data_IF_890826272377
#
_entry.id   IF_890826272377
#
_cell.length_a   1.000
_cell.length_b   1.000
_cell.length_c   1.000
_cell.angle_alpha   90.00
_cell.angle_beta   90.00
_cell.angle_gamma   90.00
#
_symmetry.space_group_name_H-M   'P 1'
#
loop_
_entity.id
_entity.type
_entity.pdbx_description
1 polymer ?
#
# COMPACT_ATOMS: atom_id res chain seq x y z
N UNK A 1 -39.47 6.41 57.04
CA UNK A 1 -38.08 6.77 56.96
C UNK A 1 -37.02 6.11 56.67
N UNK A 2 -37.70 4.83 55.62
CA UNK A 2 -36.14 3.87 55.83
C UNK A 2 -36.39 3.43 53.92
N UNK A 3 -37.14 3.88 52.76
CA UNK A 3 -37.17 3.90 51.40
C UNK A 3 -36.85 5.13 50.65
N UNK A 4 -36.58 6.24 51.45
CA UNK A 4 -35.58 7.37 51.05
C UNK A 4 -34.18 7.27 51.05
N UNK A 5 -33.91 6.30 51.91
CA UNK A 5 -32.35 6.05 52.46
C UNK A 5 -31.78 4.99 51.04
N UNK A 6 -32.59 4.06 50.87
CA UNK A 6 -32.31 3.07 49.91
C UNK A 6 -32.05 3.31 48.34
N UNK A 7 -33.43 3.98 48.51
CA UNK A 7 -32.96 5.24 46.63
C UNK A 7 -31.84 5.97 46.91
N UNK A 8 -31.34 6.50 47.20
CA UNK A 8 -30.24 7.21 47.69
C UNK A 8 -28.89 6.61 47.55
N UNK A 9 -29.14 4.84 47.72
CA UNK A 9 -27.87 4.63 47.98
C UNK A 9 -28.18 3.49 46.31
N UNK A 10 -28.88 3.02 46.10
CA UNK A 10 -29.30 2.29 44.47
C UNK A 10 -28.55 4.00 43.24
N UNK A 11 -29.18 4.43 43.47
CA UNK A 11 -28.35 5.71 43.25
C UNK A 11 -27.21 6.31 42.53
N UNK A 12 -26.38 6.11 43.80
CA UNK A 12 -25.33 6.09 43.84
C UNK A 12 -24.16 5.33 43.47
N UNK A 13 -24.79 3.97 43.40
CA UNK A 13 -24.64 2.89 43.14
C UNK A 13 -24.46 2.74 41.58
N UNK A 14 -25.77 2.96 40.93
CA UNK A 14 -25.59 3.41 39.25
C UNK A 14 -24.59 4.22 38.79
N UNK A 15 -24.35 4.93 39.73
CA UNK A 15 -23.74 6.39 39.24
C UNK A 15 -22.48 6.10 39.63
N UNK A 16 -21.48 4.94 40.27
CA UNK A 16 -20.43 4.48 40.00
C UNK A 16 -20.59 3.29 39.31
N UNK A 17 -21.47 2.44 38.71
CA UNK A 17 -21.46 1.36 37.34
C UNK A 17 -21.27 2.16 36.63
N UNK A 18 -22.03 3.14 35.72
CA UNK A 18 -22.11 4.25 34.86
C UNK A 18 -20.21 4.69 34.71
N UNK A 19 -19.64 5.10 36.28
CA UNK A 19 -18.15 5.50 36.15
C UNK A 19 -17.51 4.31 36.10
N UNK A 20 -17.63 2.81 36.00
CA UNK A 20 -16.85 2.09 35.89
C UNK A 20 -16.62 1.75 34.38
N UNK A 21 -18.03 2.12 33.88
CA UNK A 21 -18.14 1.51 32.47
C UNK A 21 -17.64 2.50 31.55
N UNK A 22 -17.96 3.80 32.04
CA UNK A 22 -16.81 4.32 31.68
C UNK A 22 -15.18 4.68 31.35
N UNK A 23 -14.58 4.37 32.73
CA UNK A 23 -13.36 4.11 33.24
C UNK A 23 -12.63 2.64 31.41
N UNK A 24 -13.42 1.70 32.16
CA UNK A 24 -13.62 0.90 31.15
C UNK A 24 -13.56 0.82 29.57
N UNK A 25 -14.32 1.15 28.95
CA UNK A 25 -14.60 1.87 27.78
C UNK A 25 -13.59 3.00 27.34
N UNK A 26 -12.62 3.76 28.42
CA UNK A 26 -11.67 4.43 27.46
C UNK A 26 -10.36 3.60 27.99
N UNK A 27 -9.96 2.50 28.48
CA UNK A 27 -9.43 1.41 28.45
C UNK A 27 -9.21 0.41 27.47
N UNK A 28 -10.31 0.33 26.97
CA UNK A 28 -10.99 -0.41 25.77
C UNK A 28 -10.21 0.42 24.58
N UNK A 29 -10.52 1.38 24.12
CA UNK A 29 -10.29 2.88 23.29
C UNK A 29 -8.74 2.68 22.99
N UNK A 30 -8.04 3.20 24.16
CA UNK A 30 -6.44 3.11 24.35
C UNK A 30 -6.12 2.13 24.06
N UNK A 31 -6.51 0.44 24.38
CA UNK A 31 -5.71 -1.04 23.90
C UNK A 31 -6.02 -0.66 22.33
N UNK A 32 -7.34 -0.44 22.09
CA UNK A 32 -7.65 -0.76 20.34
C UNK A 32 -6.69 0.06 19.75
N UNK A 33 -6.22 1.50 20.16
CA UNK A 33 -5.29 2.64 19.53
C UNK A 33 -4.18 1.72 19.52
N UNK A 34 -3.04 1.41 20.92
CA UNK A 34 -2.24 0.97 21.09
C UNK A 34 -1.97 -0.06 20.26
N UNK A 35 -2.84 -1.44 20.34
CA UNK A 35 -2.95 -2.23 18.74
C UNK A 35 -2.87 -2.18 17.23
N UNK A 36 -3.30 -1.14 16.81
CA UNK A 36 -3.56 -0.52 15.57
C UNK A 36 -1.87 -0.14 15.52
N UNK A 37 -1.89 1.05 16.28
CA UNK A 37 -0.12 1.35 16.28
C UNK A 37 0.83 0.65 16.32
N UNK A 38 0.68 -0.69 17.35
CA UNK A 38 1.75 -1.96 17.13
C UNK A 38 1.70 -2.83 15.84
N UNK A 39 0.67 -2.38 15.23
CA UNK A 39 0.43 -3.74 13.98
C UNK A 39 1.28 -2.74 12.54
N UNK A 40 0.55 -1.35 13.17
CA UNK A 40 1.65 -0.57 11.75
C UNK A 40 3.20 -0.20 11.92
N UNK A 41 3.57 -0.42 13.30
CA UNK A 41 4.88 -0.48 13.86
C UNK A 41 5.58 -1.89 12.91
N UNK A 42 4.98 -2.85 13.63
CA UNK A 42 5.52 -4.24 12.97
C UNK A 42 5.03 -4.34 11.90
N UNK A 43 4.33 -4.06 11.24
CA UNK A 43 3.74 -3.84 9.61
C UNK A 43 5.85 -3.02 9.08
N UNK A 44 5.82 -1.77 9.49
CA UNK A 44 6.67 -0.86 9.00
C UNK A 44 8.08 -1.68 9.17
N UNK A 45 8.58 -2.03 10.46
CA UNK A 45 9.75 -3.32 11.01
C UNK A 45 9.79 -3.94 9.37
N UNK A 46 8.82 -4.54 9.46
CA UNK A 46 8.94 -6.05 8.22
C UNK A 46 9.08 -5.76 7.08
N UNK A 47 8.60 -4.25 6.47
CA UNK A 47 8.61 -3.53 5.27
C UNK A 47 10.47 -3.35 4.63
N UNK A 48 10.74 -2.64 5.79
CA UNK A 48 12.39 -2.27 5.85
C UNK A 48 13.03 -3.61 4.75
N UNK A 49 12.78 -4.55 5.34
CA UNK A 49 13.44 -6.10 4.98
C UNK A 49 13.18 -5.90 3.20
N UNK A 50 11.73 -6.38 3.52
CA UNK A 50 11.18 -6.36 1.78
C UNK A 50 11.14 -5.27 0.94
N UNK A 51 11.72 -3.70 1.04
CA UNK A 51 12.02 -3.22 0.70
C UNK A 51 13.54 -3.22 0.19
N UNK A 52 14.18 -3.23 0.99
CA UNK A 52 15.79 -3.55 0.45
C UNK A 52 15.38 -4.79 -0.36
N UNK A 53 15.01 -5.92 -0.34
CA UNK A 53 14.76 -7.35 -1.10
C UNK A 53 14.33 -6.62 -2.64
N UNK A 54 12.75 -6.10 -2.75
CA UNK A 54 12.33 -5.38 -3.68
C UNK A 54 13.40 -4.40 -4.38
N UNK A 55 13.93 -3.52 -3.82
CA UNK A 55 15.33 -2.86 -4.13
C UNK A 55 16.59 -3.43 -5.13
N UNK A 56 16.97 -4.00 -4.79
CA UNK A 56 17.80 -4.84 -4.88
C UNK A 56 17.57 -5.94 -6.23
N UNK A 57 16.40 -6.33 -6.46
CA UNK A 57 15.50 -6.92 -7.34
C UNK A 57 15.25 -6.11 -8.22
N UNK A 58 14.76 -4.76 -8.40
CA UNK A 58 14.44 -4.20 -9.30
C UNK A 58 15.42 -3.52 -9.75
N UNK A 59 16.93 -3.20 -9.60
CA UNK A 59 18.33 -2.84 -9.71
C UNK A 59 18.79 -3.98 -10.72
N UNK A 60 18.45 -5.50 -9.88
CA UNK A 60 18.70 -6.57 -10.93
C UNK A 60 17.83 -6.41 -11.97
N UNK A 61 16.98 -6.72 -12.24
CA UNK A 61 16.20 -6.70 -13.17
C UNK A 61 16.68 -5.51 -14.37
N UNK A 62 16.75 -4.33 -13.78
CA UNK A 62 17.01 -3.49 -14.65
C UNK A 62 18.47 -3.48 -15.60
N UNK A 63 19.56 -4.55 -15.02
CA UNK A 63 20.78 -4.81 -15.46
C UNK A 63 20.43 -6.02 -16.79
N UNK A 64 19.33 -6.64 -15.93
CA UNK A 64 19.27 -8.15 -16.77
C UNK A 64 18.63 -7.52 -18.38
N UNK A 65 17.90 -6.29 -18.14
CA UNK A 65 17.08 -5.36 -19.01
C UNK A 65 18.23 -5.16 -19.85
N UNK A 66 19.27 -4.51 -19.56
CA UNK A 66 20.26 -3.69 -20.41
C UNK A 66 20.87 -5.17 -21.10
N UNK A 67 21.31 -6.14 -20.20
CA UNK A 67 21.86 -7.39 -20.72
C UNK A 67 21.10 -7.83 -21.83
N UNK A 68 19.77 -7.85 -22.23
CA UNK A 68 19.14 -8.61 -22.53
C UNK A 68 18.34 -8.02 -23.73
N UNK A 69 18.82 -6.41 -23.98
CA UNK A 69 18.90 -5.95 -25.15
C UNK A 69 20.04 -5.55 -26.02
N UNK A 70 20.97 -5.57 -25.28
CA UNK A 70 22.31 -5.56 -26.00
C UNK A 70 22.63 -7.04 -26.32
N UNK A 71 22.07 -7.98 -25.79
CA UNK A 71 22.77 -9.60 -26.20
C UNK A 71 21.42 -9.94 -28.37
N UNK A 72 20.22 -9.23 -27.61
CA UNK A 72 19.53 -9.07 -28.54
C UNK A 72 19.83 -8.27 -29.80
N UNK A 73 20.33 -7.18 -30.00
CA UNK A 73 20.76 -6.59 -31.09
C UNK A 73 22.20 -7.00 -31.25
N UNK A 74 22.70 -7.96 -30.79
CA UNK A 74 23.95 -8.88 -31.04
C UNK A 74 24.06 -9.74 -31.96
N UNK A 75 23.05 -10.32 -31.38
CA UNK A 75 22.23 -11.82 -31.96
C UNK A 75 21.83 -11.50 -33.30
N UNK A 76 20.56 -10.44 -33.53
CA UNK A 76 19.73 -10.21 -34.83
C UNK A 76 20.83 -8.99 -35.43
N UNK A 77 21.87 -8.68 -34.81
CA UNK A 77 23.22 -7.98 -35.95
C UNK A 77 23.66 -8.73 -36.90
N UNK A 78 23.47 -10.37 -36.46
CA UNK A 78 24.23 -11.24 -37.08
C UNK A 78 23.64 -11.51 -38.33
N UNK A 79 22.09 -11.46 -38.55
CA UNK A 79 21.38 -11.25 -39.63
C UNK A 79 20.80 -10.19 -40.19
N UNK A 80 20.35 -9.42 -39.48
CA UNK A 80 19.98 -8.08 -40.31
C UNK A 80 20.86 -7.25 -40.43
N UNK A 81 21.85 -6.94 -39.80
CA UNK A 81 23.33 -5.76 -39.41
C UNK A 81 22.85 -5.50 -37.91
N UNK A 82 23.30 -4.42 -37.37
CA UNK A 82 23.61 -4.29 -36.15
C UNK A 82 22.59 -2.86 -36.24
N UNK A 83 22.85 -1.75 -37.32
CA UNK A 83 21.79 -0.93 -37.21
C UNK A 83 20.92 -0.99 -37.46
N UNK A 84 20.04 -2.40 -38.69
CA UNK A 84 18.68 -2.93 -38.41
C UNK A 84 18.17 -3.43 -37.32
N UNK A 85 18.90 -4.32 -36.76
CA UNK A 85 18.83 -5.14 -35.31
C UNK A 85 18.51 -4.09 -34.20
N UNK A 86 19.36 -2.69 -33.88
CA UNK A 86 19.08 -1.67 -32.96
C UNK A 86 17.94 -1.09 -33.19
N UNK A 87 17.37 -0.32 -34.22
CA UNK A 87 16.09 0.06 -35.25
C UNK A 87 15.22 -0.81 -34.64
N UNK A 88 14.69 -2.12 -35.04
CA UNK A 88 13.84 -3.26 -34.75
C UNK A 88 13.83 -3.40 -33.15
N UNK A 89 14.56 -3.90 -32.31
CA UNK A 89 14.53 -3.47 -30.91
C UNK A 89 13.82 -2.47 -30.18
N UNK A 90 14.34 -1.36 -30.44
CA UNK A 90 13.65 -0.33 -30.03
C UNK A 90 12.92 0.07 -30.55
N UNK A 91 12.22 0.07 -31.61
CA UNK A 91 10.63 0.03 -31.96
C UNK A 91 9.96 -1.33 -31.51
N UNK A 92 10.32 -2.07 -30.80
CA UNK A 92 9.39 -3.24 -30.50
C UNK A 92 9.26 -2.79 -28.98
N UNK A 93 10.39 -1.96 -28.31
CA UNK A 93 10.37 -1.78 -26.97
C UNK A 93 9.25 -0.28 -26.86
N UNK A 94 9.47 0.80 -27.84
CA UNK A 94 8.68 1.67 -27.62
C UNK A 94 7.43 1.40 -27.78
N UNK A 95 6.55 0.59 -28.90
CA UNK A 95 5.36 0.31 -28.84
C UNK A 95 5.36 -0.46 -27.33
N UNK A 96 5.79 -1.28 -26.89
CA UNK A 96 5.46 -2.19 -25.74
C UNK A 96 5.50 -0.83 -24.46
N UNK A 97 6.52 0.16 -24.36
CA UNK A 97 5.84 1.01 -23.56
C UNK A 97 5.23 1.86 -23.51
N UNK A 98 4.78 2.48 -24.92
CA UNK A 98 3.59 3.16 -25.06
C UNK A 98 2.30 2.31 -24.68
N UNK A 99 2.43 1.00 -25.18
CA UNK A 99 0.79 0.44 -24.45
C UNK A 99 0.48 -0.27 -23.23
N UNK A 100 1.41 0.27 -22.17
CA UNK A 100 1.91 -0.39 -20.90
C UNK A 100 1.60 1.34 -20.37
N UNK A 101 1.78 1.87 -20.91
CA UNK A 101 1.72 3.69 -20.41
C UNK A 101 0.20 4.00 -20.83
N UNK A 102 -0.33 4.15 -21.71
CA UNK A 102 -1.91 4.40 -21.94
C UNK A 102 -2.62 3.01 -20.69
N UNK A 103 -2.37 2.56 -20.94
CA UNK A 103 -3.00 1.16 -20.15
C UNK A 103 -2.84 1.77 -18.62
N UNK A 104 -1.79 2.14 -18.10
CA UNK A 104 -1.43 2.70 -16.52
C UNK A 104 -2.51 3.95 -16.37
N UNK A 105 -2.33 5.01 -17.65
CA UNK A 105 -3.08 6.29 -17.44
C UNK A 105 -4.70 6.17 -17.66
N UNK A 106 -5.31 5.14 -18.01
CA UNK A 106 -6.58 4.45 -18.51
C UNK A 106 -6.69 4.07 -16.35
N UNK A 107 -6.15 3.13 -15.97
CA UNK A 107 -6.47 2.68 -14.75
C UNK A 107 -6.32 4.25 -13.53
N UNK A 108 -5.52 4.68 -13.73
CA UNK A 108 -5.16 5.89 -13.01
C UNK A 108 -6.33 6.97 -13.27
N UNK A 109 -6.83 7.36 -14.32
CA UNK A 109 -7.77 8.24 -14.47
C UNK A 109 -9.54 7.62 -14.11
N UNK A 110 -9.57 6.21 -14.50
CA UNK A 110 -10.34 5.74 -13.46
C UNK A 110 -10.82 5.75 -12.16
N UNK A 111 -9.86 5.24 -11.40
CA UNK A 111 -9.28 5.71 -10.26
C UNK A 111 -9.73 6.90 -9.54
N UNK A 112 -9.02 8.13 -10.65
CA UNK A 112 -9.50 9.71 -10.00
C UNK A 112 -10.60 10.02 -10.20
N UNK A 113 -11.42 8.97 -11.30
CA UNK A 113 -12.92 9.70 -11.31
C UNK A 113 -13.87 9.38 -10.32
N UNK A 114 -13.72 8.01 -9.16
CA UNK A 114 -13.74 7.28 -8.64
C UNK A 114 -14.32 8.45 -7.38
N UNK A 115 -13.11 8.70 -7.39
CA UNK A 115 -12.54 10.33 -5.79
C UNK A 115 -13.17 11.34 -6.49
N UNK A 116 -13.35 11.85 -7.23
CA UNK A 116 -13.93 13.48 -7.67
C UNK A 116 -15.12 13.11 -7.69
N UNK A 117 -15.64 12.23 -8.42
CA UNK A 117 -17.52 11.94 -8.22
C UNK A 117 -17.73 11.71 -6.56
N UNK A 118 -17.29 11.18 -5.79
CA UNK A 118 -18.00 11.35 -4.64
C UNK A 118 -17.74 12.73 -3.93
N UNK A 119 -17.43 13.65 -4.64
CA UNK A 119 -17.67 15.48 -4.12
C UNK A 119 -18.09 16.37 -4.14
N UNK A 120 -19.47 15.01 -5.40
CA UNK A 120 -20.45 16.18 -6.07
C UNK A 120 -21.78 15.51 -5.01
#
# INVERSE_FOLDING_TARGET
MSETTDDIAAERSLVEDVRALVEDGKLLAEAEIDYHKKRALYAATAAKGITALFGAAAVLAFFAGIALVVGLVLALGQIITYWGSTALVTAVLAIGALMLAKTASSRLNRAKQIITDKKG
#
